data_IF_778115302309
#
_entry.id   IF_778115302309
#
_cell.length_a   1.000
_cell.length_b   1.000
_cell.length_c   1.000
_cell.angle_alpha   90.00
_cell.angle_beta   90.00
_cell.angle_gamma   90.00
#
_symmetry.space_group_name_H-M   'P 1'
#
loop_
_entity.id
_entity.type
_entity.pdbx_description
1 polymer ?
#
# COMPACT_ATOMS: atom_id res chain seq x y z
N UNK A 1 -0.43 -17.07 -11.11
CA UNK A 1 -0.06 -16.15 -10.22
C UNK A 1 1.60 -15.54 -10.03
N UNK A 2 1.51 -14.67 -10.26
CA UNK A 2 3.13 -14.06 -9.40
C UNK A 2 3.49 -14.42 -8.41
N UNK A 3 4.63 -15.48 -7.86
CA UNK A 3 4.46 -16.11 -6.94
C UNK A 3 5.67 -14.50 -5.45
N UNK A 4 4.72 -14.96 -4.65
CA UNK A 4 5.53 -13.39 -3.38
C UNK A 4 6.62 -14.30 -2.75
N UNK A 5 7.57 -14.11 -2.39
CA UNK A 5 8.44 -14.13 -1.40
C UNK A 5 8.74 -15.89 -1.82
N UNK A 6 8.70 -16.64 -3.06
CA UNK A 6 9.76 -18.00 -3.75
C UNK A 6 9.96 -17.26 -5.10
N UNK A 7 11.40 -17.80 -5.26
CA UNK A 7 11.64 -17.13 -6.61
C UNK A 7 11.07 -17.39 -7.32
N UNK A 8 10.34 -16.69 -8.22
CA UNK A 8 9.46 -16.98 -9.84
C UNK A 8 10.89 -16.70 -10.64
N UNK A 9 11.39 -17.89 -10.90
CA UNK A 9 12.56 -17.86 -12.52
C UNK A 9 12.16 -17.50 -13.53
N UNK A 10 10.79 -18.28 -13.65
CA UNK A 10 9.97 -17.29 -15.07
C UNK A 10 10.00 -16.09 -15.42
N UNK A 11 9.13 -15.73 -14.33
CA UNK A 11 8.75 -13.90 -14.47
C UNK A 11 10.21 -13.18 -14.11
N UNK A 12 11.20 -13.49 -13.96
CA UNK A 12 12.87 -12.81 -13.62
C UNK A 12 13.55 -13.12 -14.86
N UNK A 13 13.75 -14.19 -15.83
CA UNK A 13 13.80 -14.39 -17.35
C UNK A 13 13.30 -13.36 -17.78
N UNK A 14 11.90 -13.64 -18.30
CA UNK A 14 11.12 -12.79 -18.75
C UNK A 14 11.17 -11.25 -18.69
N UNK A 15 11.33 -10.56 -17.81
CA UNK A 15 12.18 -9.41 -17.02
C UNK A 15 13.18 -8.97 -17.74
N UNK A 16 13.74 -9.99 -17.64
CA UNK A 16 15.74 -9.84 -18.10
C UNK A 16 15.46 -9.56 -19.26
N UNK A 17 15.02 -10.80 -20.08
CA UNK A 17 15.51 -10.58 -21.24
C UNK A 17 14.27 -9.20 -22.04
N UNK A 18 13.19 -9.08 -21.29
CA UNK A 18 12.86 -7.81 -22.05
C UNK A 18 13.35 -6.67 -21.25
N UNK A 19 13.82 -6.88 -19.99
CA UNK A 19 14.87 -5.14 -20.42
C UNK A 19 15.47 -5.13 -21.13
N UNK A 20 16.97 -6.17 -22.11
CA UNK A 20 17.70 -6.28 -22.86
C UNK A 20 17.18 -5.57 -24.36
N UNK A 21 16.30 -6.49 -24.60
CA UNK A 21 15.66 -6.99 -26.03
C UNK A 21 14.35 -6.49 -26.20
N UNK A 22 13.92 -5.70 -24.98
CA UNK A 22 12.48 -5.23 -25.15
C UNK A 22 12.40 -3.95 -26.52
N UNK A 23 11.12 -3.92 -27.14
CA UNK A 23 11.07 -2.58 -27.80
C UNK A 23 11.19 -1.34 -27.33
N UNK A 24 9.75 -1.74 -25.85
CA UNK A 24 9.77 -0.88 -25.04
C UNK A 24 10.10 -0.53 -23.84
N UNK A 25 10.36 1.03 -23.53
CA UNK A 25 10.98 0.60 -21.26
C UNK A 25 9.98 0.13 -21.00
N UNK A 26 9.97 -0.56 -20.33
CA UNK A 26 9.86 -1.36 -18.94
C UNK A 26 9.17 -0.14 -17.30
N UNK A 27 8.01 0.20 -16.77
CA UNK A 27 7.27 0.56 -15.87
C UNK A 27 7.00 -0.40 -14.79
N UNK A 28 7.51 0.24 -13.68
CA UNK A 28 7.58 -0.78 -12.19
C UNK A 28 7.08 0.12 -11.41
N UNK A 29 6.41 0.65 -10.34
CA UNK A 29 5.81 0.60 -9.22
C UNK A 29 6.57 0.25 -7.91
N UNK A 30 8.02 0.80 -7.64
CA UNK A 30 9.14 0.10 -7.36
C UNK A 30 8.47 -0.52 -5.33
N UNK A 31 7.38 0.69 -5.23
CA UNK A 31 6.90 0.15 -3.68
C UNK A 31 6.20 -0.95 -3.12
N UNK A 32 6.09 -2.16 -4.98
CA UNK A 32 5.54 -3.02 -4.63
C UNK A 32 4.09 -2.93 -4.08
N UNK A 33 3.50 -2.42 -3.17
CA UNK A 33 2.07 -1.99 -3.32
C UNK A 33 1.86 -0.41 -3.05
N UNK A 34 0.09 -0.48 -3.01
CA UNK A 34 -0.33 0.81 -2.83
C UNK A 34 -0.14 1.27 -1.62
N UNK A 35 -0.09 2.64 -1.43
CA UNK A 35 0.11 2.97 0.08
C UNK A 35 -1.01 4.22 0.37
N UNK A 36 -1.85 4.65 -0.43
CA UNK A 36 -3.04 4.96 -0.06
C UNK A 36 -2.90 6.82 -0.10
N UNK A 37 -1.61 7.25 0.14
CA UNK A 37 -1.34 8.63 0.17
C UNK A 37 -0.62 8.79 -1.39
N UNK A 38 -1.43 10.18 -1.91
CA UNK A 38 -0.72 11.23 -2.84
C UNK A 38 0.78 12.06 -2.36
N UNK A 39 0.88 12.26 -1.27
CA UNK A 39 2.14 12.61 -0.76
C UNK A 39 3.44 12.23 0.06
N UNK A 40 3.23 10.86 -0.06
CA UNK A 40 4.19 9.59 0.51
C UNK A 40 4.77 8.68 -0.23
N UNK A 41 6.35 8.61 -0.61
CA UNK A 41 6.82 7.58 -1.02
C UNK A 41 6.99 6.46 -0.16
N UNK A 42 6.47 5.53 -0.15
CA UNK A 42 6.80 3.86 0.62
C UNK A 42 8.60 3.69 0.44
N UNK A 43 8.84 2.83 1.12
CA UNK A 43 10.06 2.31 0.66
C UNK A 43 9.89 1.88 -0.57
N UNK A 44 11.13 2.20 -1.35
CA UNK A 44 11.23 0.86 -2.86
C UNK A 44 11.94 -0.13 -2.69
N UNK A 45 11.49 -1.25 -3.08
CA UNK A 45 12.31 -2.46 -3.42
C UNK A 45 13.91 -2.68 -3.86
N UNK A 46 14.81 -3.48 -3.67
CA UNK A 46 15.74 -3.34 -4.34
C UNK A 46 15.70 -4.00 -5.72
N UNK A 47 14.57 -4.41 -6.00
CA UNK A 47 14.60 -5.49 -7.27
C UNK A 47 15.00 -4.41 -9.16
N UNK A 48 14.01 -2.81 -8.58
CA UNK A 48 14.75 -1.98 -10.23
C UNK A 48 15.63 -1.65 -10.20
N UNK A 49 16.68 -1.73 -9.27
CA UNK A 49 18.28 -1.48 -9.38
C UNK A 49 18.82 -2.61 -9.72
N UNK A 50 18.80 -3.43 -8.96
CA UNK A 50 19.14 -5.13 -9.31
C UNK A 50 19.22 -5.57 -11.00
N UNK A 51 18.03 -5.55 -11.90
CA UNK A 51 17.29 -5.36 -12.95
C UNK A 51 18.24 -4.80 -13.98
N UNK A 52 18.66 -3.41 -13.69
CA UNK A 52 19.63 -2.43 -13.85
C UNK A 52 21.28 -2.89 -14.60
N UNK A 53 21.40 -3.08 -13.36
CA UNK A 53 22.91 -4.08 -13.03
C UNK A 53 22.69 -5.51 -13.99
N UNK A 54 22.03 -6.19 -13.72
CA UNK A 54 21.96 -7.62 -14.87
C UNK A 54 21.51 -6.95 -16.17
N UNK A 55 20.84 -6.72 -16.46
CA UNK A 55 20.91 -5.75 -17.76
C UNK A 55 21.95 -5.38 -18.88
N UNK A 56 22.72 -4.27 -17.38
CA UNK A 56 24.41 -4.34 -18.02
C UNK A 56 25.26 -5.39 -18.42
N UNK A 57 24.94 -6.47 -17.30
CA UNK A 57 25.74 -7.70 -16.99
C UNK A 57 25.51 -8.38 -19.15
N UNK A 58 24.28 -8.52 -18.79
CA UNK A 58 24.14 -9.37 -20.24
C UNK A 58 23.99 -8.91 -21.29
N UNK A 59 24.27 -7.11 -21.59
CA UNK A 59 25.02 -6.46 -22.87
C UNK A 59 26.27 -6.94 -23.02
N UNK A 60 27.00 -6.45 -21.94
CA UNK A 60 28.23 -6.88 -22.15
C UNK A 60 28.46 -8.51 -22.26
N UNK A 61 28.06 -9.09 -21.84
CA UNK A 61 28.22 -10.89 -22.04
C UNK A 61 27.56 -10.84 -23.70
N UNK A 62 26.66 -10.40 -24.06
CA UNK A 62 26.54 -10.15 -26.40
C UNK A 62 27.61 -8.82 -26.30
N UNK A 63 28.31 -8.42 -26.34
CA UNK A 63 29.30 -7.50 -26.97
C UNK A 63 28.33 -5.92 -27.30
N UNK A 64 27.35 -5.69 -26.43
CA UNK A 64 27.07 -4.76 -27.03
C UNK A 64 26.82 -3.29 -26.02
N UNK A 65 26.44 -2.25 -26.41
CA UNK A 65 27.68 -0.82 -26.09
C UNK A 65 26.59 -0.03 -25.89
N UNK A 66 25.24 -0.03 -25.80
CA UNK A 66 24.03 0.35 -24.85
C UNK A 66 24.35 0.57 -23.75
N UNK A 67 23.78 2.11 -23.10
CA UNK A 67 23.55 2.33 -22.18
C UNK A 67 21.84 1.75 -21.32
N UNK A 68 22.29 1.18 -19.93
CA UNK A 68 21.06 0.84 -19.30
C UNK A 68 20.58 2.04 -18.70
N UNK A 69 19.66 2.20 -18.65
CA UNK A 69 18.92 3.62 -17.79
C UNK A 69 17.69 3.38 -16.68
N UNK A 70 17.92 4.33 -15.51
CA UNK A 70 16.56 4.14 -14.87
C UNK A 70 16.27 5.74 -14.47
N UNK A 71 14.88 5.54 -15.77
CA UNK A 71 14.00 7.12 -14.78
C UNK A 71 13.21 7.47 -13.69
N UNK A 72 13.58 7.82 -12.98
CA UNK A 72 12.18 8.08 -11.68
C UNK A 72 11.25 8.86 -12.39
N UNK A 73 9.57 8.78 -12.27
CA UNK A 73 8.88 9.30 -12.12
C UNK A 73 7.71 9.11 -11.38
N UNK A 74 7.29 10.03 -10.69
CA UNK A 74 6.21 10.57 -9.71
C UNK A 74 5.37 10.98 -10.81
N UNK A 75 4.05 9.99 -9.57
CA UNK A 75 2.57 10.27 -9.83
C UNK A 75 1.73 11.11 -9.21
N UNK A 76 1.35 12.23 -9.37
CA UNK A 76 0.37 12.44 -7.99
C UNK A 76 -0.75 13.05 -8.69
N UNK A 77 -1.78 13.03 -7.73
CA UNK A 77 -3.17 13.48 -8.57
C UNK A 77 -3.62 14.28 -7.28
N UNK A 78 -4.37 15.38 -7.86
CA UNK A 78 -4.46 16.49 -7.45
C UNK A 78 -6.03 16.89 -7.99
N UNK A 79 -6.98 17.42 -7.49
CA UNK A 79 -8.57 17.91 -7.08
C UNK A 79 -8.31 19.38 -8.60
N UNK A 80 -9.16 19.17 -9.21
CA UNK A 80 -9.69 20.45 -10.42
C UNK A 80 -9.97 21.18 -9.51
N UNK A 81 -11.25 21.28 -8.46
CA UNK A 81 -11.70 21.83 -7.55
C UNK A 81 -11.92 20.97 -6.14
N UNK A 82 -11.26 21.54 -5.13
CA UNK A 82 -11.20 20.94 -3.63
C UNK A 82 -12.48 20.98 -3.53
N UNK A 83 -12.96 19.11 -3.27
CA UNK A 83 -13.88 18.79 -3.16
C UNK A 83 -14.75 18.93 -1.42
N UNK A 84 -14.14 19.88 -0.41
CA UNK A 84 -14.38 20.20 0.66
C UNK A 84 -15.74 19.59 0.95
N UNK A 85 -16.93 20.13 0.43
CA UNK A 85 -18.34 19.62 0.72
C UNK A 85 -18.68 18.48 0.95
N UNK A 86 -17.95 17.76 -0.31
CA UNK A 86 -17.96 16.13 -0.44
C UNK A 86 -17.34 15.24 0.57
N UNK A 87 -16.15 15.71 1.34
CA UNK A 87 -15.18 15.23 2.29
C UNK A 87 -16.31 15.82 3.06
N UNK A 88 -16.74 16.56 3.79
CA UNK A 88 -17.73 16.46 4.63
C UNK A 88 -18.91 15.67 5.12
N UNK A 89 -19.09 15.64 3.89
CA UNK A 89 -20.55 14.72 3.85
C UNK A 89 -20.17 13.10 3.97
N UNK A 90 -19.03 13.03 3.13
CA UNK A 90 -18.43 11.86 3.75
C UNK A 90 -18.10 11.32 5.10
N UNK A 91 -17.61 12.24 5.72
CA UNK A 91 -17.09 11.97 6.93
C UNK A 91 -17.75 11.65 7.93
N UNK A 92 -18.97 12.76 7.85
CA UNK A 92 -20.23 12.81 8.50
C UNK A 92 -21.09 11.40 8.33
N UNK A 93 -20.95 10.38 7.10
CA UNK A 93 -21.44 9.07 6.75
C UNK A 93 -20.49 8.18 7.74
N UNK A 94 -19.40 8.50 7.58
CA UNK A 94 -18.49 7.47 8.45
C UNK A 94 -18.49 7.39 9.57
N UNK A 95 -19.10 8.57 10.01
CA UNK A 95 -19.23 9.04 11.69
C UNK A 95 -20.59 8.32 11.82
N UNK A 96 -21.42 8.42 11.45
CA UNK A 96 -22.77 7.42 11.18
C UNK A 96 -22.68 5.84 11.24
N UNK A 97 -22.11 5.41 10.25
CA UNK A 97 -22.17 4.33 9.60
C UNK A 97 -20.89 3.18 11.14
N UNK A 98 -20.16 4.22 12.00
CA UNK A 98 -19.52 3.65 12.45
C UNK A 98 -20.05 3.87 14.04
N UNK A 99 -20.86 4.12 14.27
CA UNK A 99 -21.64 4.10 15.35
C UNK A 99 -21.28 5.51 16.08
N UNK A 100 -20.48 6.37 15.71
CA UNK A 100 -19.75 7.26 16.28
C UNK A 100 -20.85 8.68 16.55
N UNK A 101 -21.93 8.36 15.90
CA UNK A 101 -22.72 9.46 15.72
C UNK A 101 -24.32 8.85 15.36
N UNK A 102 -25.15 8.81 15.64
CA UNK A 102 -26.27 8.66 15.50
C UNK A 102 -27.51 9.47 14.76
N UNK A 103 -26.84 10.24 14.15
CA UNK A 103 -27.88 11.36 13.36
C UNK A 103 -26.74 11.93 11.75
N UNK A 104 -27.16 12.40 10.31
CA UNK A 104 -26.61 13.07 9.55
C UNK A 104 -26.53 14.25 9.62
N UNK A 105 -27.17 15.17 10.66
CA UNK A 105 -27.19 16.53 10.75
C UNK A 105 -25.43 16.95 10.99
N UNK A 106 -23.95 16.00 11.27
CA UNK A 106 -22.75 16.30 11.45
C UNK A 106 -22.19 17.37 10.17
N UNK A 107 -22.69 17.84 9.11
CA UNK A 107 -21.96 18.68 8.23
C UNK A 107 -20.93 20.12 8.87
N UNK A 108 -20.27 20.62 8.71
CA UNK A 108 -19.96 22.10 8.96
C UNK A 108 -20.21 23.14 7.87
N UNK A 109 -21.14 22.67 6.76
CA UNK A 109 -21.18 23.86 5.56
C UNK A 109 -19.76 24.49 5.27
N UNK A 110 -19.17 23.49 4.40
CA UNK A 110 -17.79 23.86 3.83
C UNK A 110 -18.59 23.18 2.43
N UNK A 111 -17.62 23.96 1.53
CA UNK A 111 -17.96 24.27 0.09
C UNK A 111 -16.98 23.89 -0.76
N UNK A 112 -17.58 23.76 -2.12
CA UNK A 112 -16.22 22.84 -3.07
C UNK A 112 -15.95 24.37 -3.97
N UNK A 113 -14.78 23.90 -3.91
CA UNK A 113 -13.43 25.37 -4.26
C UNK A 113 -13.46 26.20 -3.48
N UNK A 114 -13.57 26.23 -2.36
CA UNK A 114 -14.02 27.36 -1.39
C UNK A 114 -12.69 27.00 0.17
N UNK A 115 -11.48 27.63 -0.14
CA UNK A 115 -10.50 27.18 0.93
C UNK A 115 -11.57 27.36 2.28
N UNK A 116 -11.78 26.41 3.38
CA UNK A 116 -12.08 26.44 4.68
C UNK A 116 -11.43 27.37 4.97
N UNK A 117 -12.50 27.64 6.35
CA UNK A 117 -11.79 29.52 7.23
C UNK A 117 -10.83 28.19 8.69
N UNK A 118 -9.92 29.34 9.11
CA UNK A 118 -9.51 28.47 10.35
C UNK A 118 -10.30 27.42 11.19
N UNK A 119 -11.24 28.18 11.62
CA UNK A 119 -12.28 27.34 12.45
C UNK A 119 -12.93 25.96 12.32
N UNK A 120 -13.17 26.15 10.62
CA UNK A 120 -13.75 24.97 9.65
C UNK A 120 -12.63 24.24 9.85
N UNK A 121 -11.52 24.55 9.45
CA UNK A 121 -10.68 23.54 9.41
C UNK A 121 -10.13 22.38 10.66
N UNK A 122 -10.06 23.44 11.71
CA UNK A 122 -9.72 22.92 12.85
C UNK A 122 -10.87 21.61 13.53
N UNK A 123 -11.95 22.62 13.12
CA UNK A 123 -13.47 21.56 13.51
C UNK A 123 -13.03 20.17 12.19
N UNK A 124 -13.34 20.42 11.15
CA UNK A 124 -12.96 19.54 10.56
C UNK A 124 -11.75 18.42 10.79
N UNK A 125 -10.62 18.50 10.88
CA UNK A 125 -9.43 17.86 11.71
C UNK A 125 -9.95 17.16 12.58
N UNK A 126 -10.73 18.16 13.82
CA UNK A 126 -11.32 17.26 15.01
C UNK A 126 -12.24 16.04 14.76
N UNK A 127 -13.26 16.65 14.02
CA UNK A 127 -13.82 14.91 13.56
C UNK A 127 -12.97 13.80 13.02
N UNK A 128 -12.17 13.80 11.95
CA UNK A 128 -11.46 13.22 11.13
C UNK A 128 -10.73 12.49 12.81
N UNK A 129 -9.95 13.04 13.57
CA UNK A 129 -9.20 12.28 14.39
C UNK A 129 -10.21 11.60 15.34
N UNK A 130 -11.08 12.06 16.21
CA UNK A 130 -12.23 11.54 16.98
C UNK A 130 -13.01 10.06 16.10
N UNK A 131 -13.08 10.43 14.27
CA UNK A 131 -13.47 8.95 14.10
C UNK A 131 -12.38 8.01 13.62
N UNK A 132 -11.44 8.29 13.74
CA UNK A 132 -10.05 8.00 13.68
C UNK A 132 -9.81 6.84 15.36
N UNK A 133 -9.90 7.32 16.60
CA UNK A 133 -9.75 6.74 17.17
C UNK A 133 -11.12 6.17 17.69
N UNK A 134 -12.07 6.72 17.40
CA UNK A 134 -13.46 5.63 18.09
C UNK A 134 -13.23 4.13 16.74
N UNK A 135 -12.52 4.30 16.04
CA UNK A 135 -12.54 3.32 14.93
C UNK A 135 -11.31 2.28 15.51
N UNK A 136 -10.10 2.75 15.77
CA UNK A 136 -8.78 2.12 16.57
C UNK A 136 -9.58 1.53 17.85
N UNK A 137 -10.64 2.18 18.52
CA UNK A 137 -10.45 1.82 20.09
C UNK A 137 -11.74 0.24 19.37
N UNK A 138 -12.59 0.41 18.63
CA UNK A 138 -13.73 -0.48 18.31
C UNK A 138 -12.76 -1.62 17.52
N UNK A 139 -11.50 -1.77 16.80
CA UNK A 139 -10.62 -2.93 15.99
C UNK A 139 -9.60 -3.27 17.52
N UNK A 140 -9.42 -2.21 18.60
CA UNK A 140 -8.44 -2.87 19.48
C UNK A 140 -9.64 -4.01 20.17
N UNK A 141 -10.61 -3.24 20.60
CA UNK A 141 -11.55 -4.03 21.58
C UNK A 141 -12.22 -5.70 20.89
N UNK A 142 -12.37 -5.69 19.64
CA UNK A 142 -12.60 -6.67 18.87
C UNK A 142 -11.19 -7.83 18.72
N UNK A 143 -9.63 -7.21 18.84
CA UNK A 143 -8.76 -8.53 18.65
C UNK A 143 -8.40 -8.33 19.80
N UNK A 144 -8.74 -7.66 21.16
CA UNK A 144 -8.28 -8.39 22.22
C UNK A 144 -9.84 -9.36 22.78
N UNK A 145 -10.88 -8.89 22.61
CA UNK A 145 -11.82 -10.22 22.71
C UNK A 145 -11.66 -11.38 22.03
N UNK A 146 -11.53 -11.22 20.79
CA UNK A 146 -12.12 -12.61 19.99
C UNK A 146 -10.50 -13.33 19.86
N UNK A 147 -9.36 -12.09 19.82
CA UNK A 147 -8.19 -13.07 19.47
C UNK A 147 -6.82 -12.69 20.77
N UNK A 148 -7.58 -12.33 21.42
CA UNK A 148 -6.86 -12.48 22.76
C UNK A 148 -5.29 -12.01 23.10
N UNK A 149 -5.50 -10.78 21.94
CA UNK A 149 -3.98 -10.48 21.84
C UNK A 149 -4.17 -8.76 22.47
N UNK A 150 -3.04 -8.67 23.20
CA UNK A 150 -2.89 -7.72 24.49
C UNK A 150 -2.38 -6.45 24.05
N UNK A 151 -3.57 -5.38 23.38
CA UNK A 151 -3.34 -4.25 23.13
C UNK A 151 -3.57 -3.39 24.34
N UNK A 152 -2.90 -2.36 24.40
CA UNK A 152 -2.70 -0.93 25.33
C UNK A 152 -3.77 0.15 24.56
N UNK A 153 -4.58 0.57 25.17
CA UNK A 153 -5.58 1.34 24.46
C UNK A 153 -4.97 2.87 25.22
N UNK A 154 -4.20 2.99 25.57
CA UNK A 154 -3.80 4.44 26.53
C UNK A 154 -2.46 4.81 25.36
N UNK A 155 -2.29 6.26 25.28
CA UNK A 155 -1.03 6.57 24.55
C UNK A 155 -2.08 7.03 22.79
N UNK A 156 -0.46 8.00 22.40
CA UNK A 156 -0.74 8.48 21.12
C UNK A 156 -1.33 7.76 19.97
N UNK A 157 -2.29 8.34 19.20
CA UNK A 157 -2.77 7.28 18.07
C UNK A 157 -1.86 6.38 17.28
N UNK A 158 -0.71 7.09 16.65
CA UNK A 158 0.10 6.45 15.53
C UNK A 158 0.99 5.47 16.65
N UNK A 159 1.12 4.79 17.76
CA UNK A 159 1.79 4.27 18.59
C UNK A 159 0.67 2.97 18.95
N UNK A 160 -0.16 3.30 19.17
CA UNK A 160 -1.81 2.56 19.15
C UNK A 160 -1.92 1.74 17.71
N UNK A 161 -2.16 2.52 16.69
CA UNK A 161 -2.50 2.01 15.18
C UNK A 161 -0.73 1.01 14.95
N UNK A 162 0.34 0.95 15.21
CA UNK A 162 1.60 0.31 15.29
C UNK A 162 0.94 -0.74 15.85
N UNK A 163 0.57 -0.84 17.34
CA UNK A 163 0.32 -2.14 18.21
C UNK A 163 -0.92 -2.96 17.29
N UNK A 164 -1.82 -2.33 16.82
CA UNK A 164 -3.35 -2.95 16.54
C UNK A 164 -2.68 -3.61 15.04
N UNK A 165 -1.51 -3.12 14.51
CA UNK A 165 -1.64 -3.75 13.03
C UNK A 165 -0.73 -4.63 12.96
N UNK A 166 0.32 -4.64 14.56
CA UNK A 166 1.14 -5.84 14.54
C UNK A 166 0.23 -6.68 15.29
N UNK A 167 -0.54 -6.82 15.89
CA UNK A 167 -1.59 -7.82 16.80
C UNK A 167 -2.52 -8.00 15.33
N UNK A 168 -3.04 -7.47 14.47
CA UNK A 168 -3.84 -7.88 13.50
C UNK A 168 -2.70 -9.11 12.37
N UNK A 169 -1.62 -8.67 11.53
CA UNK A 169 -1.31 -9.19 11.57
C UNK A 169 -0.68 -10.38 12.29
N UNK A 170 -0.52 -10.82 13.33
CA UNK A 170 -0.13 -12.10 14.49
C UNK A 170 -1.24 -12.93 13.88
N UNK A 171 -2.44 -12.52 14.62
CA UNK A 171 -3.79 -13.12 14.13
C UNK A 171 -3.38 -14.01 12.47
N UNK A 172 -3.48 -13.40 11.55
CA UNK A 172 -2.89 -14.18 10.44
C UNK A 172 -2.07 -14.96 10.29
N UNK A 173 -0.84 -14.19 10.95
CA UNK A 173 0.69 -15.51 10.78
C UNK A 173 0.10 -16.82 11.84
N UNK A 174 -0.17 -16.70 12.91
CA UNK A 174 -0.17 -17.38 13.69
C UNK A 174 -1.65 -18.69 12.95
N UNK A 175 -2.68 -18.26 12.24
CA UNK A 175 -3.37 -18.62 10.87
C UNK A 175 -3.05 -19.79 10.54
N UNK A 176 -1.94 -19.47 9.66
CA UNK A 176 -0.94 -20.19 8.32
C UNK A 176 0.29 -20.27 9.07
N UNK A 177 0.35 -20.08 10.34
CA UNK A 177 1.41 -21.04 10.96
C UNK A 177 3.08 -20.60 10.43
N UNK A 178 3.04 -18.94 10.55
CA UNK A 178 4.10 -18.53 9.61
C UNK A 178 4.86 -17.69 10.79
N UNK A 179 6.01 -17.81 10.82
CA UNK A 179 7.08 -17.07 11.95
C UNK A 179 7.07 -15.45 11.82
N UNK A 180 6.93 -14.77 12.72
CA UNK A 180 7.37 -13.85 12.53
C UNK A 180 8.15 -12.93 12.40
N UNK A 181 8.97 -12.31 11.06
CA UNK A 181 10.37 -12.08 10.75
C UNK A 181 9.73 -10.94 9.50
N UNK A 182 11.09 -9.92 9.70
CA UNK A 182 10.66 -8.30 8.82
C UNK A 182 9.89 -7.37 8.94
N UNK A 183 9.65 -6.58 8.36
CA UNK A 183 8.86 -5.27 8.77
C UNK A 183 7.60 -5.95 8.33
N UNK A 184 6.66 -4.72 8.31
CA UNK A 184 5.15 -5.44 8.35
C UNK A 184 5.01 -5.70 6.84
N UNK A 185 5.10 -4.88 5.92
CA UNK A 185 5.24 -5.18 4.79
C UNK A 185 5.12 -6.61 4.28
N UNK A 186 6.83 -6.98 4.60
CA UNK A 186 7.30 -8.47 4.58
C UNK A 186 6.45 -9.12 4.58
N UNK A 187 5.93 -9.04 6.18
CA UNK A 187 5.25 -10.15 6.78
C UNK A 187 3.76 -9.89 6.17
N UNK A 188 3.23 -9.17 5.97
CA UNK A 188 2.20 -8.78 4.85
C UNK A 188 2.27 -10.21 3.19
N UNK A 189 3.29 -10.04 2.69
CA UNK A 189 3.71 -10.71 1.98
C UNK A 189 3.89 -12.15 1.78
N UNK A 190 4.27 -12.75 2.84
CA UNK A 190 4.52 -14.01 3.36
C UNK A 190 3.20 -13.95 3.81
N UNK A 191 2.26 -13.63 4.48
CA UNK A 191 0.65 -13.94 4.88
C UNK A 191 0.26 -14.43 3.60
N UNK A 192 0.03 -13.28 2.38
CA UNK A 192 -0.84 -13.50 1.05
C UNK A 192 0.18 -14.88 0.53
N UNK A 193 1.21 -14.85 0.51
CA UNK A 193 1.69 -16.31 -0.24
C UNK A 193 1.03 -17.33 0.24
N UNK A 194 1.18 -17.73 1.90
CA UNK A 194 0.86 -18.89 2.49
C UNK A 194 -0.44 -18.89 2.19
N UNK A 195 -1.38 -17.80 1.94
CA UNK A 195 -2.87 -17.53 1.74
C UNK A 195 -2.95 -18.36 0.42
N UNK A 196 -2.48 -17.79 -0.56
CA UNK A 196 -2.41 -18.16 -2.43
C UNK A 196 -1.83 -19.60 -2.70
N UNK A 197 -1.24 -19.95 -1.61
CA UNK A 197 -0.66 -21.76 -1.79
C UNK A 197 -1.72 -22.55 -1.02
N UNK A 198 -3.02 -21.96 -0.19
CA UNK A 198 -3.66 -22.69 0.02
C UNK A 198 -5.24 -22.35 -0.89
N UNK A 199 -4.89 -21.29 -1.31
CA UNK A 199 -6.54 -20.83 -2.47
C UNK A 199 -6.28 -21.55 -3.84
N UNK A 200 -4.98 -21.36 -4.23
CA UNK A 200 -4.87 -22.21 -5.94
C UNK A 200 -4.15 -23.33 -6.03
N UNK A 201 -3.96 -23.91 -4.48
CA UNK A 201 -3.87 -24.89 -4.69
C UNK A 201 -2.90 -26.07 -5.88
N UNK A 202 -1.83 -25.52 -5.99
CA UNK A 202 -0.61 -25.70 -6.69
C UNK A 202 0.04 -27.14 -6.39
N UNK A 203 -0.26 -27.90 -5.26
CA UNK A 203 0.28 -28.73 -4.97
C UNK A 203 -1.28 -29.99 -5.31
N UNK A 204 -1.98 -29.81 -6.07
CA UNK A 204 -2.81 -30.90 -6.24
C UNK A 204 -2.48 -30.67 -7.79
N UNK A 205 -2.28 -31.68 -8.45
CA UNK A 205 -1.86 -32.08 -10.18
C UNK A 205 -3.19 -31.57 -10.95
N UNK A 206 -4.47 -32.45 -10.26
CA UNK A 206 -5.20 -32.53 -11.20
C UNK A 206 -6.48 -32.64 -10.86
N UNK A 207 -6.79 -31.09 -10.57
CA UNK A 207 -7.94 -30.04 -9.85
C UNK A 207 -8.93 -30.29 -10.42
N UNK A 208 -9.20 -30.49 -11.76
CA UNK A 208 -10.61 -30.78 -12.48
C UNK A 208 -11.03 -31.92 -12.30
N UNK A 209 -9.86 -33.20 -11.97
CA UNK A 209 -10.25 -34.58 -11.87
C UNK A 209 -10.93 -35.26 -10.57
N UNK A 210 -10.86 -34.21 -9.72
CA UNK A 210 -11.03 -34.24 -8.19
C UNK A 210 -12.66 -34.95 -7.90
N UNK A 211 -12.64 -35.94 -6.71
CA UNK A 211 -13.76 -36.50 -6.46
C UNK A 211 -14.32 -35.67 -5.81
N UNK A 212 -16.08 -35.32 -5.95
CA UNK A 212 -16.54 -34.40 -5.18
C UNK A 212 -16.08 -34.10 -3.77
N UNK A 213 -15.96 -34.78 -3.17
CA UNK A 213 -15.63 -34.99 -1.13
C UNK A 213 -14.43 -34.40 -1.53
N UNK A 214 -13.24 -34.83 -2.05
CA UNK A 214 -12.14 -34.27 -1.74
C UNK A 214 -12.21 -32.73 -2.48
N UNK A 215 -12.98 -32.46 -3.25
CA UNK A 215 -12.45 -30.86 -4.10
C UNK A 215 -13.47 -30.48 -2.86
N UNK A 216 -14.42 -30.66 -2.12
CA UNK A 216 -15.06 -29.83 -1.20
C UNK A 216 -14.08 -29.71 0.12
N UNK A 217 -13.37 -30.57 0.45
CA UNK A 217 -12.41 -30.11 1.23
C UNK A 217 -11.31 -29.14 0.87
N UNK A 218 -10.79 -29.41 -0.21
CA UNK A 218 -10.16 -28.49 -1.09
C UNK A 218 -10.59 -26.91 -0.81
N UNK A 219 -11.82 -27.28 -1.47
CA UNK A 219 -12.37 -25.31 -1.82
C UNK A 219 -13.10 -24.93 0.07
N UNK A 220 -12.88 -25.69 1.20
CA UNK A 220 -13.14 -25.28 2.66
C UNK A 220 -11.84 -25.01 2.80
N UNK A 221 -10.83 -25.05 3.06
CA UNK A 221 -9.27 -24.79 3.07
C UNK A 221 -8.80 -23.56 2.24
N UNK A 222 -9.37 -23.14 0.58
CA UNK A 222 -9.21 -22.06 0.06
C UNK A 222 -10.31 -20.68 0.92
N UNK A 223 -11.40 -20.92 1.05
CA UNK A 223 -13.01 -20.28 1.78
C UNK A 223 -12.00 -19.55 3.38
N UNK A 224 -11.80 -20.65 3.82
CA UNK A 224 -10.78 -20.38 5.78
C UNK A 224 -9.65 -19.16 5.11
N UNK A 225 -8.74 -19.75 4.17
CA UNK A 225 -7.56 -18.76 3.91
C UNK A 225 -7.87 -17.27 3.58
N UNK A 226 -9.26 -17.35 2.72
CA UNK A 226 -9.71 -16.24 2.24
C UNK A 226 -10.09 -15.18 2.86
N UNK A 227 -10.57 -16.17 4.54
CA UNK A 227 -11.52 -15.51 5.56
C UNK A 227 -10.18 -14.96 6.48
N UNK A 228 -9.42 -15.68 6.39
CA UNK A 228 -7.70 -14.94 7.22
C UNK A 228 -6.86 -14.31 7.08
N UNK A 229 -7.01 -14.11 5.05
CA UNK A 229 -6.49 -13.25 5.12
C UNK A 229 -7.12 -11.18 5.27
N UNK A 230 -8.38 -11.40 5.34
CA UNK A 230 -9.20 -10.22 5.80
C UNK A 230 -8.25 -9.76 7.05
N UNK A 231 -7.57 -10.04 7.75
CA UNK A 231 -7.03 -9.73 8.95
C UNK A 231 -5.35 -8.82 8.81
N UNK A 232 -4.66 -9.51 7.25
CA UNK A 232 -3.68 -8.89 6.59
C UNK A 232 -4.37 -7.84 6.01
N UNK A 233 -5.10 -8.10 5.11
CA UNK A 233 -6.11 -6.53 3.92
C UNK A 233 -6.07 -5.36 4.82
N UNK A 234 -7.08 -5.48 6.34
CA UNK A 234 -6.99 -4.24 6.76
C UNK A 234 -5.34 -3.45 7.21
N UNK A 235 -4.29 -4.16 7.81
CA UNK A 235 -2.97 -3.81 7.81
C UNK A 235 -2.43 -3.22 6.58
N UNK A 236 -2.42 -3.92 5.51
CA UNK A 236 -2.30 -3.11 3.73
C UNK A 236 -2.57 -1.91 4.04
N UNK A 237 -3.87 -1.68 4.24
CA UNK A 237 -4.65 -0.20 4.09
C UNK A 237 -3.72 0.88 5.38
N UNK A 238 -3.22 0.57 6.22
CA UNK A 238 -3.10 1.33 6.67
C UNK A 238 -1.61 1.84 7.40
N UNK A 239 -0.80 0.46 6.51
CA UNK A 239 0.94 -0.09 6.91
C UNK A 239 1.90 1.45 6.72
N UNK A 240 1.19 2.71 5.75
CA UNK A 240 1.60 3.81 5.43
C UNK A 240 0.75 4.87 6.29
N UNK A 241 -0.20 4.86 6.90
CA UNK A 241 -0.40 5.59 8.00
C UNK A 241 0.44 5.91 9.14
N UNK A 242 0.60 7.63 9.43
CA UNK A 242 1.15 8.15 10.55
C UNK A 242 0.84 8.97 11.56
N UNK A 243 -0.59 9.06 11.37
CA UNK A 243 -1.31 9.89 12.60
C UNK A 243 -1.06 11.48 12.29
N UNK A 244 0.23 11.67 11.69
CA UNK A 244 0.33 13.01 11.77
C UNK A 244 0.53 13.60 10.15
N UNK A 245 0.34 12.72 8.58
CA UNK A 245 -0.23 12.91 7.59
C UNK A 245 -0.88 14.66 7.60
N UNK A 246 -2.15 14.44 7.69
CA UNK A 246 -2.87 15.65 7.56
C UNK A 246 -2.38 17.01 8.25
N UNK A 247 -1.82 16.82 10.14
CA UNK A 247 -1.14 17.49 10.55
C UNK A 247 -0.20 18.66 10.13
N UNK A 248 0.38 17.77 10.06
CA UNK A 248 1.96 18.19 9.21
C UNK A 248 2.05 19.21 7.96
N UNK A 249 0.69 19.48 6.88
CA UNK A 249 0.63 20.10 6.17
C UNK A 249 -0.88 19.78 5.47
N UNK A 250 -1.82 20.51 6.25
CA UNK A 250 -3.86 20.25 5.64
C UNK A 250 -3.55 20.79 4.09
N UNK A 251 -4.38 19.81 4.00
CA UNK A 251 -4.62 19.84 2.16
C UNK A 251 -5.47 19.15 1.88
N UNK A 252 -6.38 19.42 0.85
CA UNK A 252 -7.41 18.69 0.32
C UNK A 252 -7.10 17.33 -0.01
N UNK A 253 -6.30 17.26 -0.32
CA UNK A 253 -5.65 15.86 -0.87
C UNK A 253 -5.51 15.22 0.11
N UNK A 254 -5.06 15.22 1.33
CA UNK A 254 -4.31 14.91 2.69
C UNK A 254 -5.55 14.33 3.43
N UNK A 255 -6.62 14.93 3.68
CA UNK A 255 -7.71 14.73 4.01
C UNK A 255 -8.49 14.03 3.35
N UNK A 256 -8.44 14.21 1.78
CA UNK A 256 -9.15 13.07 0.72
C UNK A 256 -8.40 11.64 1.17
N UNK A 257 -7.50 11.59 1.07
CA UNK A 257 -6.58 10.40 1.37
C UNK A 257 -7.00 9.69 2.09
N UNK A 258 -6.65 9.94 3.81
CA UNK A 258 -6.55 9.51 4.93
C UNK A 258 -8.32 9.12 5.25
N UNK A 259 -9.55 10.23 4.18
CA UNK A 259 -10.89 9.78 4.72
C UNK A 259 -11.22 8.89 3.93
N UNK A 260 -10.53 8.63 2.56
CA UNK A 260 -10.72 7.41 1.84
C UNK A 260 -10.64 6.18 2.44
N UNK A 261 -9.11 6.03 2.93
CA UNK A 261 -8.65 4.85 3.67
C UNK A 261 -9.43 4.38 4.66
N UNK A 262 -9.89 5.18 5.96
CA UNK A 262 -11.36 5.11 6.80
C UNK A 262 -12.40 4.53 6.00
N UNK A 263 -12.95 5.32 4.79
CA UNK A 263 -14.18 4.77 4.46
C UNK A 263 -13.82 3.37 3.71
N UNK A 264 -12.30 2.78 3.22
CA UNK A 264 -12.34 1.38 2.37
C UNK A 264 -12.02 0.10 4.15
N UNK A 265 -11.31 1.00 4.95
CA UNK A 265 -11.83 0.02 6.45
C UNK A 265 -13.24 -0.40 6.74
N UNK A 266 -14.11 0.65 7.19
CA UNK A 266 -15.38 0.54 6.84
C UNK A 266 -15.87 -0.58 6.25
N UNK A 267 -16.35 0.27 5.05
CA UNK A 267 -16.70 -0.74 3.97
C UNK A 267 -16.28 -2.33 3.76
N UNK A 268 -14.99 -2.68 4.15
CA UNK A 268 -14.24 -3.53 4.47
C UNK A 268 -14.78 -4.83 6.02
N UNK A 269 -15.32 -3.86 6.63
CA UNK A 269 -16.32 -3.98 8.24
C UNK A 269 -17.01 -4.46 7.72
N UNK A 270 -18.07 -3.97 6.73
CA UNK A 270 -19.73 -4.11 6.43
C UNK A 270 -19.42 -5.50 5.20
N UNK A 271 -18.01 -6.08 4.54
CA UNK A 271 -18.28 -7.08 4.19
C UNK A 271 -19.09 -6.83 2.90
N UNK A 272 -18.60 -5.64 2.46
CA UNK A 272 -19.03 -5.37 0.65
C UNK A 272 -18.20 -5.98 -0.02
N UNK A 273 -18.77 -6.62 -1.00
CA UNK A 273 -17.80 -7.60 -1.93
C UNK A 273 -17.67 -6.59 -3.10
N UNK A 274 -16.48 -5.80 -3.48
CA UNK A 274 -16.15 -4.62 -4.11
C UNK A 274 -16.50 -3.49 -4.25
N UNK A 275 -16.10 -2.72 -3.03
CA UNK A 275 -16.98 -1.67 -2.78
C UNK A 275 -16.59 -0.50 -3.74
N UNK A 276 -16.77 0.23 -4.77
CA UNK A 276 -16.58 1.25 -5.63
C UNK A 276 -16.39 2.60 -4.54
N UNK A 277 -15.23 2.98 -4.40
CA UNK A 277 -14.80 4.28 -4.01
C UNK A 277 -16.04 5.99 -4.49
N UNK A 278 -16.23 6.30 -3.67
CA UNK A 278 -16.98 7.49 -3.25
C UNK A 278 -16.67 9.05 -4.34
N UNK A 279 -17.25 9.06 -5.19
CA UNK A 279 -17.03 10.28 -6.02
C UNK A 279 -16.74 11.63 -5.45
N UNK A 280 -15.13 12.04 -5.12
CA UNK A 280 -14.96 12.94 -4.57
C UNK A 280 -14.56 14.26 -5.50
N UNK A 281 -15.15 14.43 -7.04
CA UNK A 281 -14.42 15.18 -7.90
C UNK A 281 -13.59 14.75 -8.44
N UNK A 282 -13.53 15.54 -9.75
CA UNK A 282 -12.21 15.62 -10.82
C UNK A 282 -10.98 15.28 -9.96
N UNK A 283 -10.01 14.39 -10.76
CA UNK A 283 -8.89 14.94 -10.56
C UNK A 283 -7.79 14.50 -11.69
N UNK A 284 -6.90 15.74 -11.68
CA UNK A 284 -5.37 15.64 -12.44
C UNK A 284 -4.85 14.82 -12.05
N UNK A 285 -3.97 13.70 -12.61
CA UNK A 285 -2.38 13.20 -13.06
C UNK A 285 -1.84 14.08 -13.02
N UNK A 286 -0.83 14.78 -12.33
CA UNK A 286 0.29 15.35 -12.70
C UNK A 286 1.35 14.68 -12.49
N UNK A 287 2.68 14.45 -13.33
CA UNK A 287 3.21 12.92 -13.95
C UNK A 287 4.80 14.52 -13.71
N UNK A 288 6.15 13.93 -13.18
CA UNK A 288 6.94 14.67 -13.12
C UNK A 288 8.23 13.76 -13.46
N UNK A 289 9.16 13.80 -14.27
CA UNK A 289 9.88 12.78 -14.41
C UNK A 289 11.00 13.68 -14.18
N UNK A 290 12.65 12.91 -13.81
CA UNK A 290 13.14 13.40 -12.87
C UNK A 290 14.20 12.66 -14.15
N UNK A 291 15.89 13.75 -14.15
CA UNK A 291 16.84 13.06 -15.28
C UNK A 291 16.67 10.91 -14.92
N UNK A 292 17.57 10.56 -15.85
CA UNK A 292 17.71 8.84 -15.56
C UNK A 292 18.95 9.09 -14.57
N UNK A 293 18.89 7.86 -14.13
CA UNK A 293 20.24 7.08 -13.92
C UNK A 293 20.54 5.88 -14.52
N UNK A 294 21.81 6.48 -14.81
CA UNK A 294 22.77 5.44 -15.87
C UNK A 294 23.60 4.80 -14.94
N UNK A 295 23.22 3.16 -15.19
CA UNK A 295 23.89 2.21 -14.56
C UNK A 295 25.57 2.09 -14.64
N UNK A 296 26.11 2.95 -15.84
CA UNK A 296 27.41 3.02 -16.18
C UNK A 296 27.74 3.69 -14.69
N UNK A 297 27.37 4.72 -14.46
CA UNK A 297 27.98 5.54 -13.39
C UNK A 297 28.10 4.79 -11.80
N UNK A 298 27.41 3.64 -11.58
CA UNK A 298 27.38 2.44 -10.43
C UNK A 298 28.20 1.53 -11.08
N UNK A 299 28.50 1.28 -11.84
CA UNK A 299 29.26 0.02 -12.46
C UNK A 299 30.62 -0.27 -11.65
N UNK A 300 31.23 0.26 -11.04
CA UNK A 300 32.85 0.40 -10.94
C UNK A 300 32.28 -0.34 -9.81
N UNK A 301 31.44 0.61 -8.37
CA UNK A 301 30.61 0.23 -7.55
C UNK A 301 30.49 -1.38 -7.64
N UNK A 302 29.18 -1.32 -8.21
CA UNK A 302 28.75 -3.07 -8.51
C UNK A 302 29.75 -4.11 -8.25
N UNK A 303 31.25 -3.99 -9.38
CA UNK A 303 31.90 -4.91 -9.50
C UNK A 303 32.59 -5.03 -8.06
N UNK A 304 32.88 -4.24 -7.71
CA UNK A 304 33.54 -4.09 -6.15
C UNK A 304 32.47 -4.66 -5.28
N UNK A 305 31.37 -4.29 -5.20
CA UNK A 305 30.55 -4.67 -3.69
C UNK A 305 28.83 -4.83 -4.70
N UNK A 306 28.61 -5.66 -5.01
CA UNK A 306 27.35 -5.67 -5.74
C UNK A 306 26.60 -5.68 -4.72
N UNK A 307 26.25 -5.89 -3.74
CA UNK A 307 25.29 -5.64 -2.40
C UNK A 307 25.06 -4.22 -1.78
N UNK A 308 26.36 -3.41 -1.94
CA UNK A 308 26.23 -2.05 -1.63
C UNK A 308 25.77 -1.25 -2.45
N UNK A 309 26.63 -1.74 -4.16
CA UNK A 309 25.99 -0.58 -4.99
C UNK A 309 24.63 -0.77 -5.45
N UNK A 310 23.77 -1.93 -5.18
CA UNK A 310 22.40 -2.03 -5.44
C UNK A 310 21.81 -1.03 -4.06
N UNK A 311 22.31 -1.57 -2.90
CA UNK A 311 21.57 -0.09 -1.87
C UNK A 311 21.72 1.01 -2.58
N UNK A 312 22.63 1.34 -2.75
CA UNK A 312 22.72 3.19 -2.79
C UNK A 312 21.99 3.34 -4.25
N UNK A 313 22.21 2.51 -5.63
CA UNK A 313 21.24 2.93 -6.43
C UNK A 313 19.71 3.18 -5.75
N UNK A 314 19.56 1.95 -4.98
CA UNK A 314 18.17 2.12 -4.63
C UNK A 314 17.76 3.35 -4.09
N UNK A 315 18.85 3.67 -3.14
CA UNK A 315 18.26 4.99 -2.31
C UNK A 315 18.46 5.95 -2.64
N UNK A 316 19.13 6.47 -4.12
CA UNK A 316 19.10 7.66 -4.75
C UNK A 316 17.64 7.52 -5.70
N UNK A 317 17.44 6.38 -6.10
CA UNK A 317 16.14 6.19 -6.53
C UNK A 317 14.78 6.59 -5.87
N UNK A 318 14.91 6.17 -4.35
CA UNK A 318 14.42 6.52 -3.43
C UNK A 318 14.38 7.93 -3.04
N UNK A 319 15.40 8.92 -3.10
CA UNK A 319 15.25 10.39 -2.70
C UNK A 319 15.35 11.11 -3.98
N UNK A 320 15.26 10.14 -5.18
CA UNK A 320 14.74 11.47 -6.60
C UNK A 320 13.40 11.07 -6.26
N UNK A 321 12.57 9.74 -6.45
CA UNK A 321 11.21 10.09 -6.40
C UNK A 321 10.60 10.52 -5.02
N UNK A 322 11.14 10.56 -4.10
CA UNK A 322 10.79 12.07 -2.80
C UNK A 322 10.55 13.08 -3.21
N UNK A 323 12.01 13.84 -4.19
CA UNK A 323 11.99 15.10 -4.83
C UNK A 323 10.72 15.19 -5.58
N UNK A 324 9.55 14.34 -6.76
CA UNK A 324 8.51 14.72 -7.10
C UNK A 324 7.68 15.20 -6.63
N UNK A 325 7.90 14.60 -4.85
CA UNK A 325 6.34 15.90 -4.21
C UNK A 325 6.63 17.06 -3.78
N UNK A 326 7.99 17.31 -3.76
CA UNK A 326 8.15 18.59 -3.06
C UNK A 326 8.16 19.53 -4.51
N UNK A 327 8.88 19.17 -5.09
CA UNK A 327 9.05 20.26 -6.91
C UNK A 327 7.63 20.61 -7.30
N UNK A 328 6.44 20.76 -6.56
CA UNK A 328 5.62 21.16 -6.89
C UNK A 328 4.35 22.41 -6.66
N UNK A 329 5.41 23.37 -5.99
CA UNK A 329 5.00 24.96 -6.23
C UNK A 329 5.28 25.60 -7.56
N UNK A 330 3.87 25.60 -7.37
CA UNK A 330 3.56 26.67 -8.97
C UNK A 330 2.25 27.35 -8.87
#
# INVERSE_FOLDING_TARGET
PIRRGALDRVALRSIRDLYANGRFPLAAAPEGATNGHNEIISPIEPGIAQFGFWCQEDLLKAERSESVAIAPLGVRYIYQTAPWQYLDELLCQLEVESGLRNAFDCTIGLVNGVTPTATQEDTFYRRLITLAEHLLSLMEGFYSKFYQQKLDNQGELSHRLQALLDAALKVAEQSFGIKTNGNISDRCRRVEQAAWNRIYRDDISELETLAPAVRGLADLVASEAELRLWHMRIVENFVSVTGQYVAEKPSVERYADTILLIWKMIARLKRESNPKPPYIGEKLAKLTAIPPFYIDDYWQQYQTNRRQAVANLTQDLQQALEKTITTASL
#
